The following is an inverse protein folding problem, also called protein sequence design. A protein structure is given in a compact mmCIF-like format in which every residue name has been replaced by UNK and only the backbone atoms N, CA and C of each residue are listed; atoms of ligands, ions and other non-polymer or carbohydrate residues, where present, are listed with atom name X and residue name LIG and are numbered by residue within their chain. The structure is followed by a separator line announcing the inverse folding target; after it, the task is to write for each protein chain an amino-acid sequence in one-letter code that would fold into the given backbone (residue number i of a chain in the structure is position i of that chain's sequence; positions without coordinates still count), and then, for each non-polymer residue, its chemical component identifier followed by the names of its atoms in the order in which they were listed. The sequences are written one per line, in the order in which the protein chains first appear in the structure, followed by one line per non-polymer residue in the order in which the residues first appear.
data_IF_499498769242
#
_entry.id   IF_499498769242
#
_cell.length_a   1.000
_cell.length_b   1.000
_cell.length_c   1.000
_cell.angle_alpha   90.00
_cell.angle_beta   90.00
_cell.angle_gamma   90.00
#
_symmetry.space_group_name_H-M   'P 1'
#
loop_
_entity.id
_entity.type
_entity.pdbx_description
1 polymer ?
#
# COMPACT_ATOMS: atom_id res chain seq x y z
N UNK A 1 18.11 -21.73 12.82
CA UNK A 1 16.65 -21.28 11.96
C UNK A 1 16.43 -19.77 12.14
N UNK A 2 16.31 -18.78 13.48
CA UNK A 2 15.82 -17.62 13.37
C UNK A 2 16.79 -16.39 12.78
N UNK A 3 18.17 -16.59 13.21
CA UNK A 3 19.17 -16.48 12.32
C UNK A 3 19.38 -16.17 11.08
N UNK A 4 18.93 -17.26 10.44
CA UNK A 4 19.02 -17.15 9.29
C UNK A 4 18.10 -16.19 8.12
N UNK A 5 16.71 -16.56 9.28
CA UNK A 5 15.11 -15.74 8.43
C UNK A 5 15.38 -14.07 8.28
N UNK A 6 16.92 -14.00 9.15
CA UNK A 6 16.69 -12.12 9.55
C UNK A 6 18.06 -12.42 7.85
N UNK A 7 19.34 -13.02 8.10
CA UNK A 7 20.15 -12.80 7.10
C UNK A 7 19.38 -12.92 6.04
N UNK A 8 18.48 -13.79 5.49
CA UNK A 8 17.53 -13.93 4.34
C UNK A 8 16.59 -12.13 4.13
N UNK A 9 15.75 -11.76 5.12
CA UNK A 9 14.65 -10.50 5.24
C UNK A 9 16.38 -9.61 4.98
N UNK A 10 16.89 -9.27 5.47
CA UNK A 10 18.26 -8.23 5.11
C UNK A 10 18.62 -8.55 3.36
N UNK A 11 18.66 -9.75 2.91
CA UNK A 11 19.32 -9.80 1.73
C UNK A 11 18.20 -9.10 1.22
N UNK A 12 16.80 -9.95 0.82
CA UNK A 12 15.69 -9.70 0.22
C UNK A 12 15.24 -7.97 0.02
N UNK A 13 15.57 -7.32 1.43
CA UNK A 13 15.53 -5.41 1.74
C UNK A 13 16.40 -4.99 0.72
N UNK A 14 18.10 -5.78 0.71
CA UNK A 14 19.06 -5.14 -0.04
C UNK A 14 18.63 -5.50 -1.77
N UNK A 15 18.19 -6.92 -2.13
CA UNK A 15 17.79 -6.65 -3.59
C UNK A 15 16.55 -5.85 -4.00
N UNK A 16 15.70 -5.38 -3.22
CA UNK A 16 14.86 -4.17 -3.56
C UNK A 16 15.21 -2.73 -3.96
N UNK A 17 16.09 -2.66 -2.87
CA UNK A 17 16.50 -1.28 -2.87
C UNK A 17 17.54 -1.15 -4.09
N UNK A 18 18.61 -2.30 -4.33
CA UNK A 18 19.33 -2.47 -5.20
C UNK A 18 18.58 -2.13 -6.94
N UNK A 19 17.44 -2.88 -6.93
CA UNK A 19 16.46 -2.83 -7.59
C UNK A 19 15.81 -1.39 -8.38
N UNK A 20 15.36 -0.78 -6.97
CA UNK A 20 14.83 0.69 -7.35
C UNK A 20 15.66 1.97 -7.48
N UNK A 21 17.35 1.66 -6.95
CA UNK A 21 18.17 2.16 -7.66
C UNK A 21 18.42 2.27 -9.06
N UNK A 22 18.72 1.38 -9.79
CA UNK A 22 18.77 0.42 -10.58
C UNK A 22 18.13 1.37 -12.08
N UNK A 23 16.17 2.11 -11.60
CA UNK A 23 15.52 2.50 -12.25
C UNK A 23 14.87 3.81 -11.85
N UNK A 24 15.47 4.77 -12.75
CA UNK A 24 15.10 6.14 -11.78
C UNK A 24 13.78 6.33 -11.18
N UNK A 25 13.03 6.41 -12.33
CA UNK A 25 11.40 6.27 -12.48
C UNK A 25 10.78 5.44 -10.79
N UNK A 26 11.13 4.50 -10.64
CA UNK A 26 10.84 3.42 -9.50
C UNK A 26 11.62 4.48 -7.84
N UNK A 27 12.66 4.73 -8.63
CA UNK A 27 13.26 5.42 -7.31
C UNK A 27 12.65 7.41 -6.96
N UNK A 28 12.25 7.70 -8.37
CA UNK A 28 11.05 9.09 -8.11
C UNK A 28 10.20 8.68 -7.17
N UNK A 29 9.39 7.55 -7.81
CA UNK A 29 7.96 7.33 -7.31
C UNK A 29 8.53 6.71 -6.05
N UNK A 30 9.58 6.27 -5.29
CA UNK A 30 9.28 6.10 -3.97
C UNK A 30 9.65 7.23 -3.22
N UNK A 31 10.96 8.16 -3.57
CA UNK A 31 11.14 9.15 -2.61
C UNK A 31 9.64 9.94 -2.86
N UNK A 32 8.90 10.47 -3.77
CA UNK A 32 7.44 10.99 -3.24
C UNK A 32 6.54 10.32 -2.41
N UNK A 33 6.54 9.27 -2.79
CA UNK A 33 5.72 8.14 -1.14
C UNK A 33 6.60 8.39 0.00
N UNK A 34 7.59 8.57 -0.04
CA UNK A 34 8.32 8.33 1.35
C UNK A 34 8.71 10.06 1.61
N UNK A 35 7.66 11.19 0.94
CA UNK A 35 7.84 12.52 1.43
C UNK A 35 6.15 12.90 2.37
N UNK A 36 5.94 11.54 2.36
CA UNK A 36 4.11 11.41 3.04
C UNK A 36 4.65 10.90 4.95
N UNK A 37 4.31 11.99 5.64
CA UNK A 37 4.75 11.70 7.01
C UNK A 37 3.57 9.96 7.34
N UNK A 38 4.75 9.42 7.96
CA UNK A 38 4.01 7.90 8.01
C UNK A 38 4.48 7.14 7.77
N UNK A 39 5.11 7.34 6.06
CA UNK A 39 5.44 6.45 4.86
C UNK A 39 6.91 5.86 5.42
N UNK A 40 7.09 4.90 5.78
CA UNK A 40 8.36 4.12 6.12
C UNK A 40 8.67 3.70 4.58
N UNK A 41 9.61 2.79 4.67
CA UNK A 41 10.26 1.66 3.30
C UNK A 41 9.50 0.82 3.22
N UNK A 42 8.99 0.41 4.25
CA UNK A 42 8.01 -1.10 4.05
C UNK A 42 7.02 -0.51 3.35
N UNK A 43 5.80 0.25 3.77
CA UNK A 43 4.92 1.11 3.54
C UNK A 43 5.26 1.82 1.59
N UNK A 44 6.04 2.27 1.68
CA UNK A 44 6.62 2.50 0.24
C UNK A 44 7.14 1.71 -0.98
N UNK A 45 7.43 0.58 -0.44
CA UNK A 45 8.05 -0.49 -1.20
C UNK A 45 6.85 -1.39 -1.82
N UNK A 46 5.83 -1.36 -0.85
CA UNK A 46 4.39 -1.98 -0.79
C UNK A 46 3.81 -1.40 -1.90
N UNK A 47 3.48 -0.28 -1.81
CA UNK A 47 3.05 1.14 -2.04
C UNK A 47 3.24 0.98 -3.35
N UNK A 48 4.96 0.82 -4.07
CA UNK A 48 5.05 1.23 -5.26
C UNK A 48 4.60 -0.11 -6.13
N UNK A 49 4.97 -1.32 -5.71
CA UNK A 49 4.89 -2.38 -6.22
C UNK A 49 3.27 -2.51 -6.51
N UNK A 50 2.40 -1.98 -5.56
CA UNK A 50 0.80 -2.02 -6.52
C UNK A 50 0.56 -1.10 -7.08
N UNK A 51 1.05 0.17 -7.12
CA UNK A 51 0.91 1.55 -8.32
C UNK A 51 1.43 1.23 -9.50
N UNK A 52 2.82 0.62 -9.73
CA UNK A 52 3.74 0.16 -11.14
C UNK A 52 3.20 -1.07 -11.55
N UNK A 53 2.86 -1.83 -10.68
CA UNK A 53 2.38 -3.44 -11.18
C UNK A 53 0.93 -3.45 -11.74
N UNK A 54 0.16 -2.50 -11.25
CA UNK A 54 -1.41 -2.19 -12.00
C UNK A 54 -1.43 -0.94 -12.64
N UNK A 55 -2.54 -1.13 -13.48
CA UNK A 55 -2.91 0.08 -14.58
C UNK A 55 -4.29 0.97 -14.22
N UNK A 56 -3.52 1.39 -12.67
CA UNK A 56 -4.29 2.53 -12.10
C UNK A 56 -4.86 3.95 -12.70
N UNK A 57 -5.92 4.58 -13.36
CA UNK A 57 -5.92 6.15 -13.76
C UNK A 57 -6.22 6.92 -13.26
N UNK A 58 -6.08 6.62 -11.33
CA UNK A 58 -6.54 7.54 -10.72
C UNK A 58 -6.09 7.50 -9.47
N UNK A 59 -6.09 8.54 -8.59
CA UNK A 59 -5.84 8.09 -6.53
C UNK A 59 -7.11 7.26 -6.33
N UNK A 60 -8.22 7.34 -6.46
CA UNK A 60 -9.41 7.06 -6.41
C UNK A 60 -9.86 5.86 -6.81
N UNK A 61 -9.23 4.94 -7.78
CA UNK A 61 -9.14 3.96 -8.12
C UNK A 61 -7.67 2.85 -7.36
N UNK A 62 -6.73 3.36 -6.74
CA UNK A 62 -6.04 3.04 -6.13
C UNK A 62 -6.60 2.84 -4.43
N UNK A 63 -7.16 3.48 -4.13
CA UNK A 63 -7.97 3.46 -2.77
C UNK A 63 -8.90 2.66 -2.79
N UNK A 64 -9.91 2.97 -4.00
CA UNK A 64 -11.05 1.67 -3.80
C UNK A 64 -10.87 0.16 -4.30
N UNK A 65 -9.10 0.08 -4.42
CA UNK A 65 -8.55 -1.24 -5.11
C UNK A 65 -7.84 -1.80 -3.54
N UNK A 66 -7.56 -0.75 -2.74
CA UNK A 66 -6.72 -1.09 -1.05
C UNK A 66 -8.02 -1.30 -0.38
N UNK A 67 -9.78 -0.59 -1.05
CA UNK A 67 -10.51 -0.96 0.12
C UNK A 67 -10.71 0.28 1.18
N UNK A 68 -9.97 1.27 0.74
CA UNK A 68 -9.28 2.42 2.21
C UNK A 68 -10.54 3.60 1.79
N UNK A 69 -11.84 3.23 0.96
CA UNK A 69 -13.17 4.18 0.50
C UNK A 69 -13.66 3.93 1.58
N UNK A 70 -14.79 4.64 2.08
CA UNK A 70 -15.95 4.41 2.80
C UNK A 70 -16.92 4.23 1.01
N UNK A 71 -18.12 3.10 2.06
CA UNK A 71 -19.10 2.70 1.21
C UNK A 71 -20.20 2.75 1.64
N UNK A 72 -21.15 3.55 1.49
CA UNK A 72 -22.91 4.22 2.04
C UNK A 72 -23.62 2.95 1.63
N UNK A 73 -24.37 2.76 3.07
CA UNK A 73 -26.01 1.63 1.78
C UNK A 73 -27.00 2.67 1.59
N UNK A 74 -27.28 2.05 0.35
CA UNK A 74 -28.56 2.79 -0.35
C UNK A 74 -29.53 2.08 -0.58
N UNK A 75 -29.85 0.92 0.04
CA UNK A 75 -31.01 0.02 -0.36
C UNK A 75 -31.50 -0.22 1.07
N UNK A 76 -33.09 -0.88 1.61
CA UNK A 76 -33.73 -1.19 2.55
C UNK A 76 -33.93 -0.09 3.61
N UNK A 77 -34.69 -0.40 4.75
CA UNK A 77 -35.34 0.20 5.77
C UNK A 77 -33.92 0.82 6.60
N UNK A 78 -32.93 0.57 6.09
CA UNK A 78 -31.60 1.08 7.05
C UNK A 78 -30.47 2.11 5.97
N UNK A 79 -31.76 2.97 5.17
CA UNK A 79 -30.70 3.74 3.90
C UNK A 79 -29.88 5.24 4.34
N UNK A 80 -30.37 5.14 6.10
CA UNK A 80 -29.03 5.98 7.18
C UNK A 80 -28.47 5.75 7.91
N UNK A 81 -27.95 4.04 7.54
CA UNK A 81 -26.77 3.80 8.18
C UNK A 81 -25.34 3.96 8.19
N UNK A 82 -24.61 4.42 9.14
CA UNK A 82 -22.87 5.27 9.18
C UNK A 82 -22.38 3.89 7.86
N UNK A 83 -21.46 5.03 7.03
CA UNK A 83 -21.08 4.53 6.28
C UNK A 83 -19.46 3.61 7.13
N UNK A 84 -18.89 2.76 6.35
CA UNK A 84 -18.00 2.09 6.41
C UNK A 84 -17.07 1.68 5.77
N UNK A 85 -15.62 1.46 5.84
CA UNK A 85 -14.49 1.12 5.12
C UNK A 85 -15.48 -0.33 4.15
N UNK A 86 -14.86 0.11 2.74
CA UNK A 86 -15.15 -0.90 1.65
C UNK A 86 -14.22 -2.54 2.14
N UNK A 87 -13.32 -2.31 2.57
CA UNK A 87 -12.35 -3.42 3.07
C UNK A 87 -12.26 -4.55 1.83
N UNK A 88 -11.95 -4.29 0.82
CA UNK A 88 -12.11 -4.52 -0.89
C UNK A 88 -10.92 -4.87 -0.84
N UNK A 89 -10.54 -6.45 -1.06
CA UNK A 89 -8.98 -6.06 -1.70
C UNK A 89 -7.99 -5.94 -0.32
N UNK A 90 -6.26 -6.61 -0.96
CA UNK A 90 -5.65 -6.62 0.14
C UNK A 90 -5.74 -6.51 1.60
N UNK A 91 -6.21 -7.34 2.27
CA UNK A 91 -5.97 -7.06 4.29
C UNK A 91 -4.88 -6.38 4.80
N UNK A 92 -3.83 -7.36 4.35
CA UNK A 92 -1.79 -6.73 4.44
C UNK A 92 -1.67 -5.79 4.35
N UNK A 93 -2.31 -4.91 3.55
CA UNK A 93 -1.83 -3.63 2.63
C UNK A 93 -2.33 -2.35 3.89
N UNK A 94 -3.42 -2.53 3.81
CA UNK A 94 -4.48 -2.01 4.37
C UNK A 94 -4.13 -1.86 5.87
N UNK A 95 -4.10 -2.83 6.44
CA UNK A 95 -3.39 -3.15 8.04
C UNK A 95 -2.05 -1.85 7.78
N UNK A 96 -1.17 -2.40 6.57
CA UNK A 96 -0.12 -1.71 6.99
C UNK A 96 -0.08 -0.05 7.10
N UNK A 97 -1.20 0.59 6.05
CA UNK A 97 -1.78 1.64 5.77
C UNK A 97 -2.37 2.35 7.38
N UNK A 98 -2.85 1.40 7.71
CA UNK A 98 -3.83 1.99 9.09
C UNK A 98 -2.79 2.11 9.96
N UNK A 99 -1.30 1.20 10.62
CA UNK A 99 -0.80 1.54 11.13
C UNK A 99 0.52 2.60 11.25
N UNK A 100 0.72 2.87 9.77
CA UNK A 100 1.56 3.97 9.29
C UNK A 100 0.49 5.31 9.29
N UNK A 101 -0.33 5.55 9.73
CA UNK A 101 -1.38 6.38 10.18
C UNK A 101 -1.35 6.93 11.45
#
# INVERSE_FOLDING_TARGET
MVQHLKDELEHIEHLIKAHIEKYPGLKKDLALLKSIDGVGEQIGWNMLAIIRGNHFRSAEQVAAYLGVIPVERRSGSSVHGRASLSKIGPPGIRAKLYMGA
#
